data_IF_575203586779
#
_entry.id   IF_575203586779
#
_cell.length_a   1.000
_cell.length_b   1.000
_cell.length_c   1.000
_cell.angle_alpha   90.00
_cell.angle_beta   90.00
_cell.angle_gamma   90.00
#
_symmetry.space_group_name_H-M   'P 1'
#
loop_
_entity.id
_entity.type
_entity.pdbx_description
1 polymer ?
#
# COMPACT_ATOMS: atom_id res chain seq x y z
N UNK A 1 -17.59 -62.33 18.79
CA UNK A 1 -16.61 -62.82 19.54
C UNK A 1 -15.08 -61.84 18.42
N UNK A 2 -14.21 -61.82 18.83
CA UNK A 2 -13.16 -60.86 18.18
C UNK A 2 -13.12 -59.76 17.26
N UNK A 3 -12.73 -59.16 17.85
CA UNK A 3 -11.88 -57.60 17.33
C UNK A 3 -10.97 -58.18 15.59
N UNK A 4 -10.99 -56.54 15.49
CA UNK A 4 -9.00 -56.55 14.79
C UNK A 4 -8.93 -55.47 15.27
N UNK A 5 -7.33 -55.79 15.84
CA UNK A 5 -6.05 -54.58 16.89
C UNK A 5 -6.07 -54.14 15.74
N UNK A 6 -5.84 -52.43 16.00
CA UNK A 6 -4.94 -51.70 15.46
C UNK A 6 -3.37 -51.89 15.62
N UNK A 7 -3.00 -51.54 15.27
CA UNK A 7 -1.51 -51.22 14.88
C UNK A 7 -1.18 -49.42 14.62
N UNK A 8 -0.51 -49.17 15.11
CA UNK A 8 -0.21 -47.42 14.91
C UNK A 8 1.49 -47.60 15.27
N UNK A 9 1.76 -47.59 13.74
CA UNK A 9 3.81 -47.32 14.25
C UNK A 9 3.93 -46.20 15.00
N UNK A 10 4.37 -45.94 16.58
CA UNK A 10 4.76 -44.72 16.99
C UNK A 10 6.51 -44.73 16.83
N UNK A 11 7.68 -43.83 15.82
CA UNK A 11 8.95 -43.98 16.21
C UNK A 11 9.14 -43.86 17.50
N UNK A 12 10.02 -44.45 18.38
CA UNK A 12 10.84 -45.05 19.02
C UNK A 12 11.94 -43.40 19.64
N UNK A 13 12.19 -43.01 20.53
CA UNK A 13 13.22 -41.66 20.96
C UNK A 13 14.52 -42.07 20.46
N UNK A 14 15.82 -41.20 20.64
CA UNK A 14 16.93 -41.47 20.33
C UNK A 14 17.72 -40.64 21.32
N UNK A 15 18.42 -42.05 22.46
CA UNK A 15 19.38 -41.22 23.45
C UNK A 15 20.57 -40.75 22.52
N UNK A 16 20.93 -40.35 24.06
CA UNK A 16 21.89 -39.00 24.50
C UNK A 16 23.41 -39.53 24.34
N UNK A 17 24.37 -38.64 23.78
CA UNK A 17 25.58 -38.11 24.08
C UNK A 17 26.31 -37.41 23.19
N UNK A 18 27.61 -36.64 23.83
CA UNK A 18 27.70 -36.33 25.06
C UNK A 18 28.07 -34.43 25.20
N UNK A 19 28.20 -34.37 26.33
CA UNK A 19 28.44 -32.80 27.08
C UNK A 19 29.93 -31.83 26.33
N UNK A 20 29.40 -30.91 26.12
CA UNK A 20 31.06 -29.80 25.82
C UNK A 20 29.97 -28.52 26.41
N UNK A 21 31.41 -27.98 26.96
CA UNK A 21 31.16 -26.93 28.43
C UNK A 21 31.23 -25.70 27.53
N UNK A 22 30.70 -24.91 28.37
CA UNK A 22 30.16 -23.44 28.74
C UNK A 22 31.51 -22.55 28.49
N UNK A 23 31.45 -21.50 27.74
CA UNK A 23 32.33 -20.30 27.89
C UNK A 23 31.39 -19.44 27.71
N UNK A 24 31.52 -18.19 28.66
CA UNK A 24 30.61 -17.13 28.29
C UNK A 24 32.09 -16.02 28.09
N UNK A 25 31.44 -14.95 27.42
CA UNK A 25 32.38 -14.14 26.44
C UNK A 25 32.08 -12.80 27.59
N UNK A 26 33.38 -12.42 28.48
CA UNK A 26 33.89 -11.14 28.93
C UNK A 26 33.55 -9.96 28.35
N UNK A 27 32.66 -9.28 29.45
CA UNK A 27 32.45 -7.42 29.48
C UNK A 27 33.43 -7.05 30.05
N UNK A 28 34.03 -6.06 28.76
CA UNK A 28 35.43 -5.41 29.20
C UNK A 28 35.00 -3.96 29.22
N UNK A 29 34.69 -3.42 30.44
CA UNK A 29 34.80 -2.18 30.72
C UNK A 29 36.17 -0.97 30.51
N UNK A 30 35.25 0.48 29.95
CA UNK A 30 36.55 1.28 30.31
C UNK A 30 35.44 2.57 29.78
N UNK A 31 35.54 3.11 30.46
CA UNK A 31 36.74 3.84 31.15
C UNK A 31 36.23 5.75 31.05
N UNK A 32 35.74 6.22 32.04
CA UNK A 32 35.23 7.93 32.03
C UNK A 32 36.76 8.47 31.87
N UNK A 33 36.79 9.86 31.12
CA UNK A 33 37.67 10.83 31.29
C UNK A 33 37.14 12.18 30.64
N UNK A 34 36.60 12.90 31.52
CA UNK A 34 36.41 14.37 30.93
C UNK A 34 38.28 15.26 30.65
N UNK A 35 38.62 15.93 29.86
CA UNK A 35 39.10 17.28 30.30
C UNK A 35 38.70 18.01 28.83
N UNK A 36 38.60 19.18 29.09
CA UNK A 36 39.07 20.67 28.89
C UNK A 36 38.81 21.07 27.47
N UNK A 37 38.53 22.25 26.99
CA UNK A 37 38.13 22.93 26.15
C UNK A 37 39.31 23.34 25.25
N UNK A 38 39.76 23.75 24.04
CA UNK A 38 40.90 25.01 23.92
C UNK A 38 39.51 25.86 22.71
N UNK A 39 39.70 27.00 22.97
CA UNK A 39 38.87 28.16 21.83
C UNK A 39 40.29 28.17 20.70
N UNK A 40 39.52 28.96 19.25
CA UNK A 40 40.75 28.92 18.57
C UNK A 40 39.54 30.18 17.78
N UNK A 41 39.61 31.09 17.92
CA UNK A 41 39.45 32.39 16.56
C UNK A 41 40.11 31.69 15.78
N UNK A 42 39.01 31.60 14.89
CA UNK A 42 39.02 32.31 12.99
C UNK A 42 38.30 33.12 12.40
N UNK A 43 38.21 34.06 12.27
CA UNK A 43 37.21 34.99 11.34
C UNK A 43 37.08 35.05 9.78
N UNK A 44 35.92 35.16 9.37
CA UNK A 44 35.54 35.55 7.99
C UNK A 44 35.68 34.65 6.81
N UNK A 45 34.33 34.52 6.04
CA UNK A 45 34.38 35.06 4.84
C UNK A 45 32.88 34.64 4.66
N UNK A 46 32.19 35.62 4.13
CA UNK A 46 30.50 35.66 3.85
C UNK A 46 30.52 35.12 2.30
N UNK A 47 29.62 33.51 2.14
CA UNK A 47 29.01 33.40 1.14
C UNK A 47 27.62 32.80 1.21
N UNK A 48 26.61 33.86 0.78
CA UNK A 48 25.57 33.01 0.46
C UNK A 48 24.74 32.52 1.57
N UNK A 49 23.68 33.03 2.24
CA UNK A 49 22.95 32.17 2.59
C UNK A 49 21.70 31.92 2.23
N UNK A 50 22.06 30.31 2.07
CA UNK A 50 20.60 29.67 1.35
C UNK A 50 19.99 29.81 3.02
N UNK A 51 18.73 30.41 3.08
CA UNK A 51 18.02 30.75 3.91
C UNK A 51 17.18 29.15 4.25
N UNK A 52 18.41 28.59 5.90
CA UNK A 52 17.05 27.27 6.18
C UNK A 52 16.04 28.05 6.20
N UNK A 53 14.58 27.38 5.96
CA UNK A 53 13.35 28.01 6.43
C UNK A 53 13.67 28.30 7.58
N UNK A 54 13.42 29.19 7.80
CA UNK A 54 13.44 29.89 8.89
C UNK A 54 12.21 28.57 10.08
N UNK A 55 12.35 28.30 11.29
CA UNK A 55 11.43 27.27 12.04
C UNK A 55 10.42 28.22 12.51
N UNK A 56 9.15 27.81 11.35
CA UNK A 56 7.79 28.37 11.48
C UNK A 56 7.03 27.82 12.73
N UNK A 57 6.93 28.03 13.47
CA UNK A 57 5.63 27.37 14.57
C UNK A 57 4.25 27.25 13.45
N UNK A 58 4.33 26.05 13.18
CA UNK A 58 3.15 25.58 12.22
C UNK A 58 2.11 25.31 13.40
N UNK A 59 1.96 24.75 14.61
CA UNK A 59 1.41 24.29 16.08
C UNK A 59 2.30 23.94 16.85
N UNK A 60 1.62 25.28 17.87
CA UNK A 60 2.16 25.02 19.02
C UNK A 60 1.83 23.82 20.12
N UNK A 61 3.00 23.32 20.67
CA UNK A 61 3.04 21.94 21.11
C UNK A 61 3.12 20.70 20.61
N UNK A 62 3.27 20.57 19.41
CA UNK A 62 3.54 19.87 17.71
C UNK A 62 4.87 19.66 17.37
N UNK A 63 5.70 18.87 17.47
CA UNK A 63 6.93 18.61 16.77
C UNK A 63 7.23 19.26 15.45
N UNK A 64 8.14 20.20 15.30
CA UNK A 64 8.42 20.55 14.03
C UNK A 64 8.74 19.28 13.06
N UNK A 65 9.66 18.51 13.45
CA UNK A 65 9.81 17.52 12.34
C UNK A 65 8.34 16.78 11.56
N UNK A 66 7.41 16.66 12.83
CA UNK A 66 5.66 16.41 12.64
C UNK A 66 5.59 17.54 11.23
N UNK A 67 5.42 18.96 11.91
CA UNK A 67 4.70 19.85 11.15
C UNK A 67 5.63 20.03 9.89
N UNK A 68 6.97 19.77 9.59
CA UNK A 68 7.53 19.95 8.38
C UNK A 68 6.88 19.21 7.32
N UNK A 69 6.49 18.79 7.39
CA UNK A 69 6.22 17.78 5.96
C UNK A 69 4.49 18.22 5.39
N UNK A 70 3.93 19.01 6.13
CA UNK A 70 2.75 20.11 5.96
C UNK A 70 3.21 21.32 5.62
N UNK A 71 3.76 21.91 6.20
CA UNK A 71 4.71 23.62 6.12
C UNK A 71 5.10 22.98 4.27
N UNK A 72 5.72 22.10 4.17
CA UNK A 72 6.62 21.87 2.66
C UNK A 72 5.52 22.24 1.71
N UNK A 73 4.25 20.94 2.17
CA UNK A 73 3.22 20.66 1.20
C UNK A 73 1.73 21.90 0.66
N UNK A 74 2.38 22.75 1.82
CA UNK A 74 1.48 23.87 2.16
C UNK A 74 2.52 25.24 1.03
N UNK A 75 3.67 25.14 0.90
CA UNK A 75 4.41 26.26 -0.03
C UNK A 75 5.22 27.40 1.24
N UNK A 76 4.61 26.69 2.53
CA UNK A 76 5.44 27.48 3.52
C UNK A 76 4.66 28.51 3.93
N UNK A 77 2.96 28.31 3.59
CA UNK A 77 2.05 29.09 4.72
C UNK A 77 1.44 28.27 5.55
N UNK A 78 1.87 28.94 6.94
CA UNK A 78 1.29 28.41 8.09
C UNK A 78 -0.12 28.06 8.25
N UNK A 79 -1.11 28.83 7.63
CA UNK A 79 -2.54 28.49 7.85
C UNK A 79 -3.03 27.30 7.57
N UNK A 80 -2.20 27.20 5.97
CA UNK A 80 -2.88 26.06 5.38
C UNK A 80 -1.72 24.82 5.58
N UNK A 81 -1.02 24.96 6.41
CA UNK A 81 0.18 24.16 6.46
C UNK A 81 -1.06 23.08 8.03
N UNK A 82 -1.71 24.01 9.01
CA UNK A 82 -2.20 23.41 9.74
C UNK A 82 -4.10 22.77 9.16
N UNK A 83 -4.58 23.60 8.44
CA UNK A 83 -5.63 22.62 7.83
C UNK A 83 -5.30 21.48 7.28
N UNK A 84 -4.48 21.50 6.60
CA UNK A 84 -3.65 20.24 5.99
C UNK A 84 -3.60 19.19 6.56
N UNK A 85 -2.93 19.54 7.89
CA UNK A 85 -2.48 18.80 8.80
C UNK A 85 -4.18 18.18 9.83
N UNK A 86 -4.67 18.91 9.70
CA UNK A 86 -6.34 18.79 10.53
C UNK A 86 -6.81 17.84 9.22
N UNK A 87 -6.82 17.89 7.78
CA UNK A 87 -7.43 16.99 6.49
C UNK A 87 -6.85 15.91 6.81
N UNK A 88 -5.65 15.82 7.50
CA UNK A 88 -5.01 14.36 7.32
C UNK A 88 -5.53 13.51 8.56
N UNK A 89 -5.73 14.00 9.49
CA UNK A 89 -6.54 13.66 10.74
C UNK A 89 -7.85 13.26 10.28
N UNK A 90 -8.69 13.91 9.38
CA UNK A 90 -9.88 13.88 8.84
C UNK A 90 -10.02 12.61 8.30
N UNK A 91 -8.85 12.29 6.92
CA UNK A 91 -8.65 11.47 6.37
C UNK A 91 -8.17 9.90 6.82
N UNK A 92 -7.61 10.30 7.96
CA UNK A 92 -7.26 9.00 8.62
C UNK A 92 -8.81 8.46 9.26
N UNK A 93 -9.64 8.47 10.49
CA UNK A 93 -10.74 8.72 10.61
C UNK A 93 -11.92 8.00 9.67
N UNK A 94 -11.65 8.86 8.16
CA UNK A 94 -12.68 8.17 7.60
C UNK A 94 -12.24 6.77 7.06
N UNK A 95 -10.79 6.74 6.78
CA UNK A 95 -10.08 5.46 6.33
C UNK A 95 -9.94 4.61 7.61
N UNK A 96 -10.43 5.12 8.61
CA UNK A 96 -10.68 4.27 9.76
C UNK A 96 -12.08 3.47 9.79
N UNK A 97 -12.87 3.95 9.70
CA UNK A 97 -14.25 3.40 9.01
C UNK A 97 -14.50 2.60 8.28
N UNK A 98 -14.32 2.56 7.25
CA UNK A 98 -13.90 1.25 5.95
C UNK A 98 -13.08 0.50 6.59
N UNK A 99 -11.92 0.61 7.50
CA UNK A 99 -11.13 -0.48 7.44
C UNK A 99 -11.91 -1.23 9.04
N UNK A 100 -12.60 -0.72 9.40
CA UNK A 100 -12.96 -1.31 10.65
C UNK A 100 -14.11 -2.32 10.33
N UNK A 101 -15.10 -1.83 8.93
CA UNK A 101 -16.10 -2.66 8.60
C UNK A 101 -15.46 -3.81 8.02
N UNK A 102 -14.70 -3.78 7.12
CA UNK A 102 -13.81 -4.98 6.68
C UNK A 102 -13.04 -5.65 7.28
N UNK A 103 -12.89 -5.05 8.45
CA UNK A 103 -11.98 -6.43 10.00
C UNK A 103 -13.33 -6.83 10.18
N UNK A 104 -14.23 -6.35 10.50
CA UNK A 104 -15.50 -7.62 11.24
C UNK A 104 -15.83 -8.37 9.97
N UNK A 105 -16.03 -8.02 9.23
CA UNK A 105 -16.47 -9.03 7.93
C UNK A 105 -15.39 -9.98 7.38
N UNK A 106 -13.45 -9.77 7.71
CA UNK A 106 -12.64 -10.62 7.14
C UNK A 106 -12.95 -11.87 8.06
N UNK A 107 -13.13 -11.43 9.44
CA UNK A 107 -13.13 -12.25 10.59
C UNK A 107 -13.67 -13.38 10.94
N UNK A 108 -15.38 -12.27 10.56
CA UNK A 108 -16.28 -13.44 10.71
C UNK A 108 -16.42 -14.58 9.07
N UNK A 109 -15.94 -14.18 8.08
CA UNK A 109 -15.61 -14.81 7.18
C UNK A 109 -14.66 -15.97 7.08
N UNK A 110 -13.40 -15.38 7.87
CA UNK A 110 -12.52 -16.51 8.22
C UNK A 110 -12.69 -17.55 9.43
N UNK A 111 -13.24 -17.08 10.26
CA UNK A 111 -14.11 -17.63 11.60
C UNK A 111 -14.95 -18.73 11.29
N UNK A 112 -16.12 -18.59 10.42
CA UNK A 112 -16.74 -19.25 9.58
C UNK A 112 -15.86 -20.72 8.88
N UNK A 113 -15.27 -20.27 8.14
CA UNK A 113 -14.41 -21.65 7.68
C UNK A 113 -13.57 -22.08 8.54
N UNK A 114 -12.83 -21.79 9.70
CA UNK A 114 -12.36 -22.38 10.66
C UNK A 114 -13.09 -23.67 11.35
N UNK A 115 -14.30 -23.02 11.89
CA UNK A 115 -15.05 -23.86 12.12
C UNK A 115 -15.81 -25.18 11.33
N UNK A 116 -15.74 -24.45 10.18
CA UNK A 116 -16.07 -26.06 9.11
C UNK A 116 -14.93 -26.88 9.11
N UNK A 117 -13.45 -26.37 9.47
CA UNK A 117 -12.81 -27.05 8.91
C UNK A 117 -12.31 -28.08 10.09
N UNK A 118 -12.59 -27.73 10.68
CA UNK A 118 -12.32 -28.69 12.22
C UNK A 118 -13.30 -29.07 12.51
N UNK A 119 -14.41 -29.68 12.05
CA UNK A 119 -16.05 -29.64 12.42
C UNK A 119 -16.21 -29.49 14.01
N UNK A 120 -16.36 -28.34 13.98
CA UNK A 120 -16.71 -27.36 15.61
C UNK A 120 -17.69 -28.09 15.82
N UNK A 121 -19.32 -28.50 15.25
CA UNK A 121 -19.96 -28.68 15.62
C UNK A 121 -20.18 -30.05 15.94
N UNK A 122 -19.53 -31.02 15.48
CA UNK A 122 -19.00 -32.52 15.63
C UNK A 122 -18.24 -32.67 16.63
N UNK A 123 -17.36 -31.54 16.90
CA UNK A 123 -16.42 -31.75 18.17
C UNK A 123 -16.82 -31.28 19.33
N UNK A 124 -17.78 -30.20 19.47
CA UNK A 124 -17.80 -29.11 20.11
C UNK A 124 -16.79 -28.35 20.75
N UNK A 125 -15.69 -28.25 20.36
CA UNK A 125 -14.36 -27.68 21.01
C UNK A 125 -14.16 -26.75 19.83
N UNK A 126 -14.29 -25.52 20.63
CA UNK A 126 -14.09 -24.28 19.22
C UNK A 126 -12.42 -24.47 18.87
N UNK A 127 -11.99 -23.84 17.26
CA UNK A 127 -11.05 -24.20 16.83
C UNK A 127 -9.52 -23.59 17.39
N UNK A 128 -10.08 -22.86 18.07
CA UNK A 128 -9.05 -21.87 19.22
C UNK A 128 -8.64 -22.80 20.27
N UNK A 129 -9.30 -23.24 20.51
CA UNK A 129 -8.82 -24.38 21.76
C UNK A 129 -8.14 -25.86 20.94
N UNK A 130 -8.24 -25.98 20.06
CA UNK A 130 -8.04 -27.41 19.61
C UNK A 130 -6.02 -27.64 19.18
N UNK A 131 -5.43 -28.16 19.60
CA UNK A 131 -4.00 -28.77 19.26
C UNK A 131 -4.25 -28.87 17.71
N UNK A 132 -2.86 -28.65 16.39
CA UNK A 132 -1.29 -27.79 16.89
C UNK A 132 -2.33 -26.23 16.24
N UNK A 133 -2.72 -25.42 16.77
CA UNK A 133 -2.24 -24.16 16.20
C UNK A 133 -1.23 -24.15 16.04
N UNK A 134 0.14 -23.71 15.38
CA UNK A 134 0.66 -23.53 14.89
C UNK A 134 1.64 -22.45 15.88
N UNK A 135 2.17 -22.79 16.65
CA UNK A 135 2.96 -21.49 18.05
C UNK A 135 2.82 -20.11 17.78
N UNK A 136 2.91 -19.55 16.70
CA UNK A 136 2.64 -18.38 16.72
C UNK A 136 1.45 -17.58 16.95
N UNK A 137 0.02 -18.18 16.98
CA UNK A 137 -1.06 -17.80 16.95
C UNK A 137 -1.87 -18.09 18.07
N UNK A 138 -1.57 -18.88 18.40
CA UNK A 138 -1.99 -19.45 20.30
C UNK A 138 -1.41 -18.41 21.25
N UNK A 139 -0.41 -18.07 21.24
CA UNK A 139 -0.14 -16.85 21.94
C UNK A 139 -0.66 -15.79 21.82
N UNK A 140 -1.48 -14.74 20.77
CA UNK A 140 -2.24 -14.10 20.68
C UNK A 140 -3.54 -14.30 21.14
N UNK A 141 -3.87 -15.51 21.20
CA UNK A 141 -5.35 -15.97 21.51
C UNK A 141 -5.10 -15.83 23.13
N UNK A 142 -4.21 -16.84 23.47
CA UNK A 142 -4.16 -16.79 24.95
C UNK A 142 -4.26 -15.39 25.50
N UNK A 143 -3.35 -13.99 25.04
CA UNK A 143 -3.06 -12.82 25.33
C UNK A 143 -4.27 -12.53 25.28
N UNK A 144 -5.06 -12.72 24.75
CA UNK A 144 -6.59 -12.21 24.28
C UNK A 144 -7.70 -12.65 25.16
N UNK A 145 -7.23 -13.74 25.41
CA UNK A 145 -8.15 -14.67 26.83
C UNK A 145 -8.05 -14.28 28.05
N UNK A 146 -6.71 -14.07 28.41
CA UNK A 146 -5.79 -13.85 29.83
C UNK A 146 -6.72 -12.57 30.22
N UNK A 147 -6.63 -11.46 29.15
CA UNK A 147 -7.45 -10.07 29.38
C UNK A 147 -8.88 -10.27 29.54
N UNK A 148 -9.81 -11.00 28.82
CA UNK A 148 -10.86 -11.21 29.04
C UNK A 148 -11.74 -11.74 30.03
N UNK A 149 -10.71 -12.84 30.10
CA UNK A 149 -10.64 -13.95 31.99
C UNK A 149 -10.90 -12.61 33.08
N UNK A 150 -9.96 -11.94 33.06
CA UNK A 150 -10.12 -11.21 34.34
C UNK A 150 -11.34 -10.21 34.09
N UNK A 151 -11.85 -10.09 32.86
CA UNK A 151 -13.18 -8.71 32.82
C UNK A 151 -14.46 -9.70 32.98
N UNK A 152 -14.68 -10.90 33.21
CA UNK A 152 -15.06 -11.98 32.73
C UNK A 152 -16.51 -11.68 31.58
N UNK A 153 -15.37 -11.92 30.49
CA UNK A 153 -16.17 -11.75 29.03
C UNK A 153 -15.58 -12.46 28.11
N UNK A 154 -15.07 -13.83 28.30
CA UNK A 154 -14.49 -14.38 27.59
C UNK A 154 -15.49 -15.05 26.93
N UNK A 155 -16.13 -15.02 25.89
CA UNK A 155 -17.05 -15.48 24.89
C UNK A 155 -16.34 -15.64 23.48
N UNK A 156 -16.85 -16.47 22.72
CA UNK A 156 -16.50 -16.64 21.31
C UNK A 156 -15.82 -15.25 20.09
N UNK A 157 -17.48 -14.38 20.34
CA UNK A 157 -17.35 -13.43 19.72
C UNK A 157 -16.19 -12.44 20.75
N UNK A 158 -16.09 -12.16 21.58
CA UNK A 158 -15.12 -11.39 22.26
C UNK A 158 -13.59 -11.67 21.58
N UNK A 159 -13.85 -12.73 21.71
CA UNK A 159 -11.94 -13.30 21.57
C UNK A 159 -11.77 -13.08 20.60
N UNK A 160 -12.99 -13.82 19.32
CA UNK A 160 -12.85 -12.99 17.68
C UNK A 160 -12.26 -11.72 17.14
N UNK A 161 -13.44 -10.59 18.12
CA UNK A 161 -13.37 -9.28 18.20
C UNK A 161 -12.20 -8.72 18.93
N UNK A 162 -11.47 -9.33 19.50
CA UNK A 162 -10.23 -8.96 20.47
C UNK A 162 -8.66 -9.34 19.62
N UNK A 163 -9.26 -10.13 18.85
CA UNK A 163 -7.85 -10.25 17.66
C UNK A 163 -7.19 -9.50 16.79
N UNK A 164 -6.24 -8.85 16.46
CA UNK A 164 -5.79 -8.22 16.02
C UNK A 164 -6.00 -8.43 14.39
N UNK A 165 -6.26 -7.43 13.46
CA UNK A 165 -6.22 -7.67 11.91
C UNK A 165 -5.25 -8.51 11.64
N UNK A 166 -3.62 -7.56 12.09
CA UNK A 166 -2.59 -8.88 11.76
C UNK A 166 -2.55 -10.35 11.69
N UNK A 167 -3.03 -10.85 12.90
CA UNK A 167 -3.60 -11.89 13.60
C UNK A 167 -4.42 -12.81 12.23
N UNK A 168 -5.50 -12.05 11.90
CA UNK A 168 -6.08 -12.53 10.88
C UNK A 168 -5.30 -12.40 9.00
N UNK A 169 -4.36 -11.52 8.98
CA UNK A 169 -3.29 -11.84 7.99
C UNK A 169 -2.70 -12.93 7.58
N UNK A 170 -2.32 -13.46 9.55
CA UNK A 170 -1.43 -14.42 9.48
C UNK A 170 -2.06 -15.80 8.95
N UNK A 171 -3.02 -16.44 8.41
CA UNK A 171 -3.32 -17.10 7.77
C UNK A 171 -4.00 -17.32 6.70
N UNK A 172 -3.06 -16.06 5.72
CA UNK A 172 -2.64 -16.20 4.48
C UNK A 172 -1.06 -16.70 3.92
N UNK A 173 -0.67 -16.89 4.84
CA UNK A 173 0.59 -17.11 4.38
C UNK A 173 1.24 -18.48 3.63
N UNK A 174 2.20 -18.88 3.43
CA UNK A 174 2.48 -19.99 2.94
C UNK A 174 2.08 -21.46 3.53
N UNK A 175 2.42 -21.01 4.61
CA UNK A 175 3.06 -22.28 5.63
C UNK A 175 0.65 -23.16 5.77
N UNK A 176 -0.14 -22.31 5.67
CA UNK A 176 -1.28 -22.15 5.36
C UNK A 176 -2.05 -22.76 3.93
N UNK A 177 -1.09 -23.32 2.96
CA UNK A 177 -1.66 -23.76 1.76
C UNK A 177 -2.51 -24.74 1.72
N UNK A 178 -2.08 -26.05 2.23
CA UNK A 178 -2.95 -27.01 2.78
C UNK A 178 -4.36 -26.56 3.42
N UNK A 179 -4.63 -25.87 3.87
CA UNK A 179 -5.32 -25.14 4.85
C UNK A 179 -6.23 -24.30 3.72
N UNK A 180 -5.73 -23.24 3.28
CA UNK A 180 -5.73 -23.34 1.81
C UNK A 180 -7.12 -24.03 0.90
N UNK A 181 -6.40 -24.65 0.64
CA UNK A 181 -6.92 -25.79 -0.52
C UNK A 181 -8.02 -26.70 -0.09
N UNK A 182 -8.41 -26.78 1.14
CA UNK A 182 -9.19 -27.16 2.12
C UNK A 182 -10.46 -26.62 2.19
N UNK A 183 -10.13 -25.53 3.12
CA UNK A 183 -11.29 -24.65 3.67
C UNK A 183 -11.09 -22.89 3.04
N UNK A 184 -10.38 -22.66 3.57
CA UNK A 184 -10.20 -21.59 3.62
C UNK A 184 -10.64 -20.49 2.14
N UNK A 185 -10.18 -21.33 1.29
CA UNK A 185 -10.89 -20.71 -0.31
C UNK A 185 -12.31 -19.92 -0.11
N UNK A 186 -13.17 -20.85 0.80
CA UNK A 186 -14.17 -21.13 0.42
C UNK A 186 -14.66 -19.12 1.43
N UNK A 187 -14.28 -18.63 2.33
CA UNK A 187 -14.58 -17.23 2.60
C UNK A 187 -14.21 -16.36 1.46
N UNK A 188 -13.73 -17.02 0.35
CA UNK A 188 -13.29 -15.75 -0.56
C UNK A 188 -14.49 -16.36 -1.87
N UNK A 189 -15.59 -16.27 -2.04
CA UNK A 189 -16.63 -17.04 -3.09
C UNK A 189 -16.48 -15.82 -4.77
N UNK A 190 -15.96 -15.03 -4.12
CA UNK A 190 -15.87 -13.98 -5.69
C UNK A 190 -14.24 -14.11 -6.10
N UNK A 191 -13.38 -14.51 -5.79
CA UNK A 191 -11.67 -14.40 -5.66
C UNK A 191 -11.88 -15.20 -7.13
N UNK A 192 -10.07 -15.01 -7.11
CA UNK A 192 -9.62 -15.86 -8.21
C UNK A 192 -9.10 -17.46 -7.84
N UNK A 193 -9.86 -17.90 -6.83
CA UNK A 193 -9.48 -19.30 -5.68
C UNK A 193 -8.13 -19.03 -5.36
N UNK A 194 -7.43 -17.93 -5.80
CA UNK A 194 -5.55 -18.18 -6.15
C UNK A 194 -5.33 -17.59 -4.78
N UNK A 195 -4.59 -18.22 -3.26
CA UNK A 195 -4.05 -17.78 -2.15
C UNK A 195 -3.47 -16.78 -2.20
N UNK A 196 -2.37 -16.26 -3.16
CA UNK A 196 -1.49 -15.59 -3.27
C UNK A 196 -2.13 -14.33 -3.94
N UNK A 197 -3.60 -13.95 -3.80
CA UNK A 197 -4.16 -12.85 -4.57
C UNK A 197 -4.82 -12.12 -3.05
N UNK A 198 -5.33 -13.13 -2.74
CA UNK A 198 -5.53 -12.40 -1.23
C UNK A 198 -4.38 -12.27 0.00
N UNK A 199 -3.63 -12.55 -0.36
CA UNK A 199 -2.19 -12.63 0.59
C UNK A 199 -1.67 -11.40 -0.12
N UNK A 200 -2.05 -10.84 -1.10
CA UNK A 200 -1.41 -9.81 -1.65
C UNK A 200 -2.19 -8.44 -1.27
N UNK A 201 -3.43 -8.36 -1.16
CA UNK A 201 -4.22 -7.52 -0.88
C UNK A 201 -4.04 -7.66 0.50
N UNK A 202 -4.23 -8.70 1.09
CA UNK A 202 -4.44 -8.21 2.87
C UNK A 202 -3.23 -8.25 3.53
N UNK A 203 -2.04 -8.41 2.76
CA UNK A 203 -0.93 -7.27 3.36
C UNK A 203 -0.66 -6.05 2.42
N UNK A 204 -1.39 -5.24 1.87
CA UNK A 204 -1.50 -4.30 1.30
C UNK A 204 -2.52 -3.33 1.87
N UNK A 205 -3.40 -3.82 2.23
CA UNK A 205 -4.71 -3.16 3.56
C UNK A 205 -4.07 -3.26 4.60
N UNK A 206 -2.94 -4.16 5.71
CA UNK A 206 -2.47 -4.35 6.61
C UNK A 206 -1.35 -3.08 6.56
N UNK A 207 -0.53 -2.67 5.92
CA UNK A 207 0.30 -1.44 5.56
C UNK A 207 -0.55 -0.46 6.05
N UNK A 208 -1.66 0.01 5.22
CA UNK A 208 -2.32 0.93 5.04
C UNK A 208 -2.61 1.46 6.36
N UNK A 209 -3.24 0.13 6.94
CA UNK A 209 -4.36 0.59 8.02
C UNK A 209 -3.13 0.55 9.63
N UNK A 210 -2.10 0.03 9.17
CA UNK A 210 -0.83 0.24 10.39
C UNK A 210 -0.63 1.84 10.51
N UNK A 211 -0.02 2.49 8.79
CA UNK A 211 0.51 3.62 8.82
C UNK A 211 -1.16 4.61 9.60
N UNK A 212 -2.36 3.96 9.21
CA UNK A 212 -3.47 5.22 9.66
C UNK A 212 -3.51 5.06 11.22
N UNK A 213 -3.20 4.01 11.96
CA UNK A 213 -3.29 3.69 13.30
C UNK A 213 -2.89 4.58 13.82
N UNK A 214 -1.07 4.64 13.43
CA UNK A 214 0.20 5.13 13.80
C UNK A 214 -0.15 6.59 13.51
N UNK A 215 -0.99 7.09 13.24
CA UNK A 215 -1.26 8.66 13.02
C UNK A 215 -0.59 9.14 11.73
N UNK A 216 -0.23 8.48 11.32
CA UNK A 216 1.41 8.91 9.64
C UNK A 216 0.71 9.88 8.82
N UNK A 217 1.72 10.76 8.18
CA UNK A 217 1.23 11.01 7.10
C UNK A 217 0.46 10.64 5.80
N UNK A 218 -0.94 10.97 5.42
CA UNK A 218 -1.40 10.04 4.46
C UNK A 218 -0.92 11.35 3.03
N UNK A 219 -0.70 12.55 3.26
CA UNK A 219 -0.05 13.56 2.33
C UNK A 219 0.24 12.53 1.09
N UNK A 220 1.00 11.71 0.88
CA UNK A 220 1.71 11.40 -0.08
C UNK A 220 1.19 9.45 -0.43
N UNK A 221 -0.13 9.58 0.20
CA UNK A 221 -0.69 8.01 -0.36
C UNK A 221 -1.95 8.64 -0.93
N UNK A 222 -1.91 7.25 -2.17
CA UNK A 222 -2.75 7.22 -2.82
C UNK A 222 -4.08 6.44 -2.52
N UNK A 223 -4.82 7.60 -1.16
CA UNK A 223 -5.78 6.99 -0.64
C UNK A 223 -6.99 6.25 -1.56
N UNK A 224 -7.49 6.81 -2.69
CA UNK A 224 -8.19 6.14 -3.95
C UNK A 224 -7.85 4.49 -4.16
N UNK A 225 -6.80 4.25 -4.39
CA UNK A 225 -5.83 2.84 -4.39
C UNK A 225 -5.75 1.73 -3.30
N UNK A 226 -5.85 2.38 -2.37
CA UNK A 226 -5.56 1.33 -1.06
C UNK A 226 -7.24 1.87 -0.53
N UNK A 227 -7.99 2.59 -0.68
CA UNK A 227 -9.92 2.20 -0.78
C UNK A 227 -10.30 1.13 -1.72
N UNK A 228 -9.70 0.98 -2.75
CA UNK A 228 -10.08 0.30 -3.69
C UNK A 228 -10.25 -0.94 -3.60
N UNK A 229 -8.75 -1.38 -2.92
CA UNK A 229 -8.55 -2.54 -2.34
C UNK A 229 -8.78 -3.31 -1.39
N UNK A 230 -9.37 -2.28 -0.42
CA UNK A 230 -10.55 -2.41 0.80
C UNK A 230 -11.42 -2.74 -0.06
N UNK A 231 -12.36 -2.44 -0.85
CA UNK A 231 -13.63 -2.61 -1.50
C UNK A 231 -13.10 -3.79 -2.71
N UNK A 232 -12.25 -4.37 -2.99
CA UNK A 232 -11.98 -5.67 -4.02
C UNK A 232 -11.89 -6.20 -2.70
N UNK A 233 -11.17 -6.44 -1.35
CA UNK A 233 -11.11 -7.73 -0.86
C UNK A 233 -12.89 -7.52 -0.19
N UNK A 234 -13.43 -6.68 -0.02
CA UNK A 234 -14.62 -6.93 0.95
C UNK A 234 -15.69 -7.18 -0.12
N UNK A 235 -15.38 -6.74 -1.78
CA UNK A 235 -16.40 -7.92 -2.47
C UNK A 235 -16.08 -9.47 -2.70
N UNK A 236 -14.60 -9.68 -2.73
CA UNK A 236 -14.65 -11.08 -2.74
C UNK A 236 -14.83 -11.88 -2.13
N UNK A 237 -15.05 -11.57 -0.21
CA UNK A 237 -15.88 -12.23 0.63
C UNK A 237 -17.54 -12.05 0.48
N UNK A 238 -17.88 -10.79 0.69
CA UNK A 238 -19.51 -10.61 0.18
C UNK A 238 -19.89 -9.42 -0.67
N UNK A 239 -20.45 -9.39 -1.36
CA UNK A 239 -20.39 -8.26 -2.78
C UNK A 239 -21.66 -7.24 -2.36
N UNK A 240 -22.50 -7.85 -1.13
CA UNK A 240 -23.69 -7.10 -0.66
C UNK A 240 -23.35 -5.84 0.40
N UNK A 241 -22.30 -6.30 1.22
CA UNK A 241 -21.00 -6.07 2.32
C UNK A 241 -20.28 -4.75 1.31
N UNK A 242 -19.83 -5.00 0.03
CA UNK A 242 -19.23 -3.94 -0.40
C UNK A 242 -19.68 -3.20 -0.55
N UNK A 243 -20.89 -3.21 -0.82
CA UNK A 243 -21.57 -2.07 -2.37
C UNK A 243 -22.36 -1.03 -0.85
N UNK A 244 -22.65 -1.64 0.14
CA UNK A 244 -23.04 -1.08 1.62
C UNK A 244 -22.05 -0.37 2.31
N UNK A 245 -20.71 -0.81 1.64
CA UNK A 245 -19.19 -0.15 2.49
C UNK A 245 -18.99 0.89 1.67
N UNK A 246 -19.11 0.68 0.09
CA UNK A 246 -19.13 2.08 -1.12
C UNK A 246 -20.04 3.39 -0.94
N UNK A 247 -21.26 3.14 -0.66
CA UNK A 247 -22.13 3.57 -0.12
C UNK A 247 -21.99 5.02 1.00
N UNK A 248 -21.20 3.99 2.30
CA UNK A 248 -21.12 5.16 3.25
C UNK A 248 -19.80 5.05 3.45
N UNK A 249 -18.63 5.68 2.34
CA UNK A 249 -17.51 6.03 2.68
C UNK A 249 -17.27 7.93 1.97
N UNK A 250 -16.84 7.91 3.38
CA UNK A 250 -16.72 9.19 3.19
C UNK A 250 -15.28 10.23 2.71
N UNK A 251 -13.96 8.84 2.33
CA UNK A 251 -13.07 9.21 1.96
C UNK A 251 -12.72 10.24 0.93
N UNK A 252 -13.83 10.20 0.06
CA UNK A 252 -13.82 10.81 -1.30
C UNK A 252 -14.10 12.10 -1.05
N UNK A 253 -15.14 12.61 -0.32
CA UNK A 253 -15.39 13.58 0.65
C UNK A 253 -14.78 14.31 0.69
N UNK A 254 -13.97 13.66 2.28
CA UNK A 254 -12.96 14.18 2.65
C UNK A 254 -11.24 14.98 1.74
N UNK A 255 -11.45 13.88 1.04
CA UNK A 255 -10.30 13.89 -0.08
C UNK A 255 -10.41 15.20 -0.99
N UNK A 256 -11.64 15.61 -1.49
CA UNK A 256 -12.12 16.55 -2.50
C UNK A 256 -11.58 17.94 -1.54
N UNK A 257 -11.88 17.76 -0.36
CA UNK A 257 -12.04 18.55 0.50
C UNK A 257 -10.09 19.53 1.46
N UNK A 258 -9.09 18.62 0.28
CA UNK A 258 -8.12 18.91 0.50
C UNK A 258 -7.60 20.56 0.72
N UNK A 259 -6.92 21.29 1.68
CA UNK A 259 -6.90 22.75 1.39
C UNK A 259 -5.48 22.91 0.29
N UNK A 260 -5.06 22.47 -0.17
CA UNK A 260 -4.11 22.52 -1.02
C UNK A 260 -4.31 21.95 -2.59
N UNK A 261 -4.11 22.77 -3.60
CA UNK A 261 -4.22 22.34 -5.16
C UNK A 261 -3.72 20.54 -5.18
N UNK A 262 -4.39 20.00 -5.24
CA UNK A 262 -3.57 18.32 -5.35
C UNK A 262 -2.66 18.63 -6.91
N UNK A 263 -1.72 18.35 -6.41
CA UNK A 263 -0.18 17.83 -6.95
C UNK A 263 -1.24 16.35 -8.51
N UNK A 264 -2.16 17.46 -9.30
CA UNK A 264 -2.95 16.29 -10.00
C UNK A 264 -2.31 15.88 -11.12
N UNK A 265 -0.77 15.92 -11.43
CA UNK A 265 -0.42 15.10 -12.33
C UNK A 265 0.70 14.76 -12.11
N UNK A 266 1.32 13.28 -12.59
CA UNK A 266 2.53 12.82 -12.60
C UNK A 266 3.34 13.14 -14.07
N UNK A 267 4.66 13.40 -13.40
CA UNK A 267 5.29 13.47 -14.88
C UNK A 267 6.46 12.21 -14.57
N UNK A 268 6.46 12.13 -16.05
CA UNK A 268 7.36 10.64 -15.76
C UNK A 268 8.53 10.43 -16.97
N UNK A 269 9.45 9.85 -16.60
CA UNK A 269 10.47 9.57 -17.88
C UNK A 269 9.86 8.70 -18.95
N UNK A 270 9.98 9.44 -20.37
CA UNK A 270 10.06 8.36 -21.29
C UNK A 270 10.84 8.33 -21.76
N UNK A 271 11.73 7.03 -22.28
CA UNK A 271 12.63 6.86 -23.45
C UNK A 271 12.14 6.98 -24.87
N UNK A 272 12.49 7.08 -25.79
CA UNK A 272 12.41 7.27 -27.03
C UNK A 272 11.64 6.27 -27.22
N UNK A 273 10.57 6.20 -28.26
CA UNK A 273 9.39 4.64 -28.80
C UNK A 273 9.04 4.04 -28.18
N UNK A 274 8.05 4.41 -26.85
CA UNK A 274 7.16 2.89 -26.85
C UNK A 274 5.75 3.39 -27.87
N UNK A 275 5.78 2.33 -28.61
CA UNK A 275 4.58 1.91 -29.18
C UNK A 275 3.34 2.17 -29.13
N UNK A 276 2.97 1.59 -27.39
CA UNK A 276 2.55 1.11 -26.53
C UNK A 276 1.47 2.52 -26.02
N UNK A 277 2.64 3.71 -26.02
CA UNK A 277 2.77 5.22 -25.54
C UNK A 277 1.79 5.99 -27.00
N UNK A 278 3.03 5.69 -28.13
CA UNK A 278 2.19 6.01 -28.90
C UNK A 278 1.18 5.63 -29.88
N UNK A 279 1.15 4.36 -29.76
CA UNK A 279 -0.46 3.85 -30.80
C UNK A 279 -1.31 3.65 -29.60
N UNK A 280 -1.34 3.29 -28.43
CA UNK A 280 -2.38 3.25 -27.85
C UNK A 280 -2.48 3.22 -26.81
N UNK A 281 -1.54 4.55 -25.97
CA UNK A 281 -1.88 6.03 -25.59
C UNK A 281 -2.20 4.96 -23.93
N UNK A 282 -0.96 4.33 -23.81
CA UNK A 282 -0.94 3.50 -22.63
C UNK A 282 0.43 3.61 -21.93
N UNK A 283 0.61 4.09 -20.86
CA UNK A 283 1.97 3.76 -20.00
C UNK A 283 1.90 2.59 -19.39
N UNK A 284 2.91 2.18 -19.07
CA UNK A 284 3.37 0.42 -18.59
C UNK A 284 4.46 0.77 -17.74
N UNK A 285 4.64 0.11 -16.21
CA UNK A 285 6.03 0.03 -15.64
C UNK A 285 5.60 -1.31 -15.17
N UNK A 286 7.18 -1.72 -14.52
CA UNK A 286 7.15 -2.59 -13.36
C UNK A 286 6.16 -2.46 -12.28
N UNK A 287 5.23 -3.19 -11.76
CA UNK A 287 4.69 -3.64 -10.39
C UNK A 287 5.18 -3.03 -9.13
N UNK A 288 4.86 -2.14 -8.38
CA UNK A 288 5.32 -1.99 -7.14
C UNK A 288 6.10 -0.54 -7.01
N UNK A 289 6.18 -0.24 -8.32
CA UNK A 289 5.84 1.70 -8.38
C UNK A 289 5.02 2.49 -7.77
N UNK A 290 5.29 3.18 -6.38
CA UNK A 290 4.01 3.97 -5.93
C UNK A 290 3.50 4.80 -6.84
N UNK A 291 2.38 5.50 -7.01
CA UNK A 291 1.98 6.49 -7.99
C UNK A 291 0.70 7.01 -6.84
N UNK A 292 0.82 8.77 -6.55
CA UNK A 292 -0.05 9.44 -6.12
C UNK A 292 -1.39 9.21 -7.20
N UNK A 293 -2.87 9.89 -6.05
CA UNK A 293 -3.83 9.73 -6.88
C UNK A 293 -3.82 10.82 -7.42
N UNK A 294 -3.49 10.75 -9.06
CA UNK A 294 -3.33 12.03 -10.01
C UNK A 294 -4.07 11.65 -11.20
N UNK A 295 -4.86 12.55 -11.90
CA UNK A 295 -5.58 12.77 -12.67
C UNK A 295 -5.27 13.01 -14.32
N UNK A 296 -3.79 13.18 -14.00
CA UNK A 296 -2.76 13.35 -15.67
C UNK A 296 -1.81 12.91 -15.48
N UNK A 297 -1.14 12.06 -16.80
CA UNK A 297 0.24 12.05 -16.91
C UNK A 297 1.09 12.81 -17.98
N UNK A 298 1.70 13.88 -17.43
CA UNK A 298 3.01 13.83 -18.67
C UNK A 298 4.03 13.41 -18.65
N UNK A 299 4.67 13.42 -20.21
CA UNK A 299 5.77 12.53 -20.33
C UNK A 299 6.92 13.74 -20.38
N UNK A 300 8.12 13.31 -19.60
CA UNK A 300 9.50 13.84 -19.85
C UNK A 300 10.35 13.66 -20.70
N UNK A 301 11.10 14.14 -21.64
CA UNK A 301 11.60 13.20 -22.90
C UNK A 301 12.66 14.40 -23.66
N UNK A 302 13.78 13.93 -23.57
CA UNK A 302 14.54 14.88 -24.35
C UNK A 302 14.63 16.09 -23.60
N UNK A 303 14.93 15.94 -22.22
CA UNK A 303 15.21 16.83 -21.18
C UNK A 303 13.71 18.04 -21.07
N UNK A 304 12.77 17.73 -21.86
CA UNK A 304 11.39 18.61 -21.90
C UNK A 304 10.41 18.26 -21.14
N UNK A 305 9.55 18.71 -20.89
CA UNK A 305 8.01 18.24 -20.56
C UNK A 305 7.28 18.38 -21.76
N UNK A 306 6.60 16.72 -22.47
CA UNK A 306 5.83 17.23 -23.71
C UNK A 306 4.62 17.89 -23.44
N UNK A 307 4.30 18.63 -24.35
CA UNK A 307 3.04 19.81 -24.61
C UNK A 307 1.86 18.72 -24.28
N UNK A 308 1.58 17.56 -24.46
CA UNK A 308 0.66 17.04 -24.15
C UNK A 308 0.45 16.14 -23.04
N UNK A 309 -0.41 16.53 -22.05
CA UNK A 309 -0.34 16.01 -20.72
C UNK A 309 -2.12 15.57 -20.93
N UNK A 310 -1.80 13.80 -20.86
CA UNK A 310 -2.94 13.58 -21.00
C UNK A 310 -4.24 12.60 -19.57
N UNK A 311 -5.08 12.89 -19.96
CA UNK A 311 -5.80 12.73 -18.92
C UNK A 311 -5.71 10.73 -18.50
N UNK A 312 -5.97 10.14 -16.90
CA UNK A 312 -5.30 8.98 -17.14
C UNK A 312 -7.16 8.23 -17.20
N UNK A 313 -7.66 7.44 -17.78
CA UNK A 313 -8.79 7.02 -17.83
C UNK A 313 -8.84 6.11 -16.77
N UNK A 314 -7.76 5.06 -17.01
CA UNK A 314 -7.79 4.41 -16.08
C UNK A 314 -6.24 3.56 -15.49
N UNK A 315 -6.23 3.66 -14.24
CA UNK A 315 -4.89 2.67 -13.62
C UNK A 315 -5.27 1.61 -13.05
N UNK A 316 -4.87 0.23 -13.55
CA UNK A 316 -4.61 -1.05 -13.12
C UNK A 316 -3.21 -1.12 -12.65
N UNK A 317 -3.20 -1.11 -11.27
CA UNK A 317 -2.22 -2.01 -10.44
C UNK A 317 -2.17 -3.62 -10.91
N UNK A 318 -1.02 -4.23 -10.69
CA UNK A 318 -0.62 -5.50 -10.29
C UNK A 318 -1.39 -6.44 -11.66
N UNK A 319 -1.80 -6.26 -12.35
CA UNK A 319 -1.59 -6.87 -14.28
C UNK A 319 -0.75 -8.02 -14.08
N UNK A 320 -1.69 -9.09 -13.86
CA UNK A 320 -1.19 -10.40 -14.46
C UNK A 320 -0.50 -10.44 -15.98
N UNK A 321 1.12 -10.29 -16.36
CA UNK A 321 1.26 -10.56 -17.44
C UNK A 321 1.57 -11.57 -18.26
N UNK A 322 0.46 -11.84 -18.98
CA UNK A 322 0.72 -13.42 -19.94
C UNK A 322 -0.56 -13.00 -21.00
N UNK A 323 -0.12 -14.08 -21.71
CA UNK A 323 -0.97 -14.16 -23.18
C UNK A 323 -2.42 -14.72 -22.60
N UNK A 324 -2.67 -15.51 -21.57
CA UNK A 324 -3.96 -16.18 -21.25
C UNK A 324 -5.26 -14.39 -20.78
N UNK A 325 -4.54 -13.91 -19.76
CA UNK A 325 -5.14 -12.59 -19.07
C UNK A 325 -5.21 -12.04 -20.48
N UNK A 326 -4.58 -11.81 -21.03
CA UNK A 326 -4.77 -10.32 -22.41
C UNK A 326 -5.69 -11.01 -23.25
N UNK A 327 -5.95 -12.65 -23.46
CA UNK A 327 -7.08 -13.53 -24.34
C UNK A 327 -8.14 -12.68 -23.36
N UNK A 328 -8.48 -13.11 -22.31
CA UNK A 328 -9.63 -12.62 -21.28
C UNK A 328 -10.12 -11.71 -21.70
N UNK A 329 -9.12 -10.71 -20.88
CA UNK A 329 -9.34 -9.25 -21.08
C UNK A 329 -10.20 -8.40 -22.24
N UNK A 330 -9.69 -9.33 -23.35
CA UNK A 330 -9.63 -8.77 -25.23
C UNK A 330 -11.26 -9.10 -25.47
N UNK A 331 -11.54 -9.89 -24.93
CA UNK A 331 -13.32 -10.86 -24.76
C UNK A 331 -14.42 -9.98 -23.80
N UNK A 332 -13.56 -9.48 -23.29
CA UNK A 332 -14.78 -8.93 -21.84
C UNK A 332 -15.59 -7.39 -22.71
N UNK A 333 -17.17 -7.80 -22.42
CA UNK A 333 -17.72 -6.85 -22.48
C UNK A 333 -17.58 -5.15 -22.42
N UNK A 334 -16.94 -5.35 -21.32
CA UNK A 334 -16.11 -3.59 -20.92
C UNK A 334 -15.11 -3.16 -21.96
N UNK A 335 -15.22 -1.69 -22.75
CA UNK A 335 -14.61 -0.98 -23.35
C UNK A 335 -13.29 -1.32 -23.24
N UNK A 336 -13.08 -0.81 -21.38
CA UNK A 336 -11.72 -0.60 -20.82
C UNK A 336 -10.88 -1.71 -20.48
N UNK A 337 -11.63 -3.19 -20.57
CA UNK A 337 -10.81 -3.99 -20.54
C UNK A 337 -10.29 -4.68 -21.89
N UNK A 338 -11.29 -4.59 -22.85
CA UNK A 338 -10.78 -4.79 -23.86
C UNK A 338 -9.67 -4.11 -24.12
N UNK A 339 -9.10 -2.49 -24.07
CA UNK A 339 -7.97 -2.01 -24.38
C UNK A 339 -7.54 -2.77 -23.54
N UNK A 340 -7.31 -2.57 -22.19
CA UNK A 340 -6.11 -3.30 -21.42
C UNK A 340 -6.04 -4.33 -22.26
N UNK A 341 -6.76 -5.68 -22.78
CA UNK A 341 -6.12 -6.99 -23.45
C UNK A 341 -5.57 -6.43 -24.96
N UNK A 342 -5.90 -5.15 -25.32
CA UNK A 342 -4.97 -4.95 -26.79
C UNK A 342 -3.37 -4.58 -26.18
N UNK A 343 -3.58 -3.49 -24.84
CA UNK A 343 -1.92 -3.08 -24.48
C UNK A 343 -1.46 -4.19 -24.29
N UNK A 344 -1.89 -5.16 -23.13
CA UNK A 344 -1.23 -6.56 -23.31
C UNK A 344 -0.59 -7.26 -24.19
N UNK A 345 -1.80 -7.08 -25.37
CA UNK A 345 -0.84 -8.48 -26.37
C UNK A 345 0.49 -7.31 -27.22
N UNK A 346 0.28 -6.03 -27.67
CA UNK A 346 1.25 -5.18 -27.95
C UNK A 346 1.86 -5.19 -27.37
N UNK A 347 2.19 -5.20 -25.99
CA UNK A 347 3.10 -5.58 -24.53
C UNK A 347 3.70 -6.61 -25.03
N UNK A 348 3.32 -7.84 -25.31
CA UNK A 348 3.87 -9.30 -24.86
C UNK A 348 4.35 -9.67 -26.33
N UNK A 349 4.32 -8.60 -27.58
CA UNK A 349 4.99 -8.52 -28.75
C UNK A 349 6.19 -7.85 -28.69
N UNK A 350 6.13 -6.92 -28.10
CA UNK A 350 7.29 -5.88 -27.86
C UNK A 350 8.12 -6.53 -27.10
N UNK A 351 8.53 -8.19 -26.49
CA UNK A 351 9.18 -8.22 -25.46
C UNK A 351 9.13 -8.18 -23.90
N UNK A 352 7.61 -7.28 -23.81
CA UNK A 352 7.34 -7.69 -21.94
C UNK A 352 7.03 -8.81 -21.64
N UNK A 353 7.61 -9.94 -21.16
CA UNK A 353 7.47 -10.64 -20.80
C UNK A 353 7.81 -11.29 -19.41
N UNK A 354 6.84 -11.83 -18.90
CA UNK A 354 6.51 -12.47 -17.46
C UNK A 354 6.53 -11.33 -16.34
N UNK A 355 5.91 -11.67 -15.27
CA UNK A 355 5.74 -10.82 -14.46
C UNK A 355 4.63 -9.66 -13.97
N UNK A 356 4.31 -8.78 -13.17
CA UNK A 356 3.51 -8.25 -12.45
C UNK A 356 3.60 -6.77 -13.38
N UNK A 357 2.80 -6.21 -13.87
CA UNK A 357 2.61 -4.52 -14.10
C UNK A 357 1.79 -4.11 -13.53
N UNK A 358 2.23 -2.54 -13.67
CA UNK A 358 1.24 -1.70 -13.74
C UNK A 358 0.54 -0.77 -14.70
N UNK A 359 -0.44 -0.79 -15.22
CA UNK A 359 -1.10 0.16 -16.40
C UNK A 359 -1.62 1.15 -16.46
N UNK A 360 -1.60 2.38 -16.99
CA UNK A 360 -2.46 3.23 -17.00
C UNK A 360 -2.60 3.70 -18.41
N UNK A 361 -3.74 3.45 -18.75
CA UNK A 361 -4.97 4.28 -20.20
C UNK A 361 -5.09 5.36 -20.18
N UNK A 362 -4.81 6.10 -21.42
CA UNK A 362 -4.38 7.68 -21.35
C UNK A 362 -5.23 8.00 -22.31
N UNK A 363 -5.86 9.41 -22.09
CA UNK A 363 -6.74 10.04 -23.19
C UNK A 363 -5.45 10.19 -24.67
N UNK A 364 -6.62 10.22 -25.72
CA UNK A 364 -5.55 10.65 -27.25
C UNK A 364 -6.00 12.03 -27.44
N UNK A 365 -4.81 12.80 -27.72
CA UNK A 365 -5.10 14.60 -28.47
C UNK A 365 -6.87 14.33 -28.94
N UNK A 366 -7.27 15.57 -28.68
CA UNK A 366 -8.74 15.68 -29.14
C UNK A 366 -9.81 14.75 -28.07
N UNK A 367 -9.32 14.28 -27.15
CA UNK A 367 -10.62 13.93 -25.98
C UNK A 367 -10.93 15.07 -25.40
N UNK A 368 -11.84 16.17 -24.74
CA UNK A 368 -12.18 17.34 -24.02
C UNK A 368 -11.40 17.52 -22.30
N UNK A 369 -10.75 16.27 -22.38
CA UNK A 369 -10.13 15.83 -20.65
C UNK A 369 -8.51 16.02 -21.13
N UNK A 370 -8.32 15.89 -22.24
CA UNK A 370 -6.66 15.64 -22.60
C UNK A 370 -6.44 17.20 -22.68
N UNK A 371 -5.16 17.69 -22.32
CA UNK A 371 -4.59 18.80 -21.78
C UNK A 371 -3.40 18.98 -22.35
N UNK A 372 -3.67 20.27 -23.82
CA UNK A 372 -2.44 20.14 -24.26
C UNK A 372 -2.00 21.59 -23.85
N UNK A 373 -0.47 22.29 -24.18
CA UNK A 373 0.60 23.09 -23.25
C UNK A 373 0.63 24.01 -24.30
N UNK A 374 0.92 25.05 -24.49
CA UNK A 374 1.15 26.35 -24.85
C UNK A 374 3.01 25.87 -26.53
N UNK A 375 3.11 25.39 -24.93
CA UNK A 375 4.80 24.70 -25.92
C UNK A 375 5.62 23.25 -24.36
N UNK A 376 6.46 23.07 -24.95
CA UNK A 376 7.48 22.21 -24.36
C UNK A 376 7.72 22.69 -23.22
N UNK A 377 7.73 22.48 -21.90
CA UNK A 377 8.72 23.00 -20.98
C UNK A 377 9.86 21.98 -20.99
N UNK A 378 11.21 23.34 -21.20
CA UNK A 378 12.51 22.93 -21.60
C UNK A 378 13.44 22.83 -19.99
N UNK A 379 14.48 21.95 -20.08
CA UNK A 379 15.14 22.08 -18.91
C UNK A 379 16.92 22.56 -19.74
N UNK A 380 16.73 23.69 -18.62
CA UNK A 380 17.78 24.36 -19.59
C UNK A 380 19.11 24.65 -18.87
N UNK A 381 19.19 23.95 -17.52
CA UNK A 381 20.14 23.88 -16.63
C UNK A 381 21.38 22.60 -16.78
N UNK A 382 22.53 22.60 -16.80
CA UNK A 382 23.48 21.76 -17.28
C UNK A 382 24.04 20.98 -16.18
N UNK A 383 24.21 19.64 -15.99
CA UNK A 383 25.55 19.13 -15.00
C UNK A 383 24.84 17.93 -14.63
N UNK A 384 26.11 17.40 -13.53
CA UNK A 384 25.54 15.93 -13.33
C UNK A 384 24.68 15.65 -11.84
N UNK A 385 23.68 16.90 -11.77
CA UNK A 385 22.11 17.12 -11.22
C UNK A 385 21.21 17.38 -12.32
N UNK A 386 21.21 17.91 -13.32
CA UNK A 386 20.37 18.83 -13.49
C UNK A 386 19.31 18.14 -14.40
N UNK A 387 19.14 16.53 -13.78
CA UNK A 387 17.63 15.54 -14.49
C UNK A 387 16.85 16.06 -13.68
N UNK A 388 15.55 17.29 -14.35
CA UNK A 388 14.99 17.53 -13.65
C UNK A 388 13.74 16.07 -12.98
N UNK A 389 13.32 15.47 -14.11
CA UNK A 389 12.24 14.06 -14.07
C UNK A 389 13.65 13.01 -13.51
N UNK A 390 13.66 11.99 -12.49
CA UNK A 390 14.57 10.95 -12.25
C UNK A 390 13.77 9.71 -12.58
N UNK A 391 12.73 9.42 -11.73
CA UNK A 391 11.94 8.47 -11.64
C UNK A 391 9.92 9.18 -11.78
N UNK A 392 10.15 9.94 -11.24
CA UNK A 392 8.74 11.08 -11.43
C UNK A 392 8.39 11.59 -10.48
N UNK A 393 8.03 13.02 -10.86
CA UNK A 393 7.45 14.30 -10.27
C UNK A 393 6.33 14.35 -10.43
N UNK A 394 5.69 15.51 -9.72
CA UNK A 394 4.16 15.57 -8.95
C UNK A 394 4.35 17.07 -9.12
N UNK A 395 3.05 17.69 -10.01
CA UNK A 395 2.99 18.80 -10.99
C UNK A 395 1.33 19.21 -10.32
N UNK A 396 0.65 19.99 -10.85
CA UNK A 396 -0.82 20.63 -11.06
C UNK A 396 -0.99 20.67 -12.82
N UNK A 397 -1.91 20.26 -13.58
CA UNK A 397 -2.24 20.49 -14.73
C UNK A 397 -1.96 22.70 -14.62
N UNK A 398 -2.74 23.75 -13.64
CA UNK A 398 -2.55 24.52 -13.79
C UNK A 398 -0.61 25.01 -13.66
N UNK A 399 -0.13 24.43 -12.72
CA UNK A 399 1.00 25.31 -12.88
C UNK A 399 1.53 24.70 -13.97
N UNK A 400 1.19 23.46 -14.98
CA UNK A 400 2.25 23.09 -15.90
C UNK A 400 1.78 24.03 -17.57
N UNK A 401 0.55 24.80 -17.30
CA UNK A 401 0.12 25.52 -17.66
C UNK A 401 0.59 27.51 -17.91
N UNK A 402 1.42 27.22 -16.88
CA UNK A 402 1.92 28.68 -16.65
C UNK A 402 3.51 28.83 -16.28
N UNK A 403 3.75 27.89 -16.37
CA UNK A 403 5.26 27.62 -16.50
C UNK A 403 6.22 27.55 -17.31
N UNK A 404 7.22 28.63 -17.64
CA UNK A 404 8.15 28.80 -19.10
C UNK A 404 9.12 27.94 -18.94
N UNK A 405 9.17 27.08 -17.58
CA UNK A 405 10.14 25.90 -17.68
C UNK A 405 10.04 24.99 -16.68
N UNK A 406 10.67 23.87 -16.94
CA UNK A 406 10.73 23.26 -15.62
C UNK A 406 11.19 23.55 -14.25
N UNK A 407 11.86 24.48 -14.02
CA UNK A 407 12.18 24.74 -12.71
C UNK A 407 11.23 25.69 -12.15
N UNK A 408 10.47 26.01 -12.95
CA UNK A 408 9.25 27.11 -12.28
C UNK A 408 8.70 26.01 -11.20
N UNK A 409 8.50 24.50 -11.78
CA UNK A 409 7.41 23.37 -11.13
C UNK A 409 8.44 22.97 -9.67
N UNK A 410 9.27 23.69 -9.59
CA UNK A 410 10.53 23.16 -8.08
C UNK A 410 9.49 23.80 -6.75
#
# INVERSE_FOLDING_TARGET
MKTPHNNQVFPRPLESAPNIKTQEPRVRARGQRQHRGVHLHSSITVMGSKEKPTCRIVLPGFPEPRMRSYLIAAGGDVAKARELYAWNAQMAGAALEQLAHLEVLLRNAVDLQLQEWIREREIGIPWFFMPPFIVAQSEAIETVRERLRQQNRETRDQIIAGLSFGFWTGWFGPKYEELWRQNLRLAFPNGTGQRKEIARLVEQIRKFRNRVAHHDSLLNVDIGFEMEAIFQLARIINVEAASWMKSVDRTRVVGAARPITPKDTVVVPSNDSSPLLEDLHAFVCQAGRYFRQVQYLAIYKDRQICMDVARIKLRRDNVSWNSSEARRLKDSEDRIERKLGKVMEAGLAQGLNHGVYQVFLLSQPGDPQHVQLSGPLTNDKAGRSSAFVRKQRYTSVHDLRHANSVWDLE
#
